data_IF_395187839220
#
_entry.id   IF_395187839220
#
_cell.length_a   1.000
_cell.length_b   1.000
_cell.length_c   1.000
_cell.angle_alpha   90.00
_cell.angle_beta   90.00
_cell.angle_gamma   90.00
#
_symmetry.space_group_name_H-M   'P 1'
#
loop_
_entity.id
_entity.type
_entity.pdbx_description
1 polymer ?
#
# COMPACT_ATOMS: atom_id res chain seq x y z
N UNK A 1 -10.04 8.78 0.53
CA UNK A 1 -9.25 8.54 1.70
C UNK A 1 -9.87 6.91 2.99
N UNK A 2 -11.47 7.09 2.65
CA UNK A 2 -12.11 5.88 3.63
C UNK A 2 -11.22 4.14 2.88
N UNK A 3 -11.12 4.69 1.22
CA UNK A 3 -10.12 3.43 0.96
C UNK A 3 -9.03 3.17 1.01
N UNK A 4 -7.81 3.72 1.61
CA UNK A 4 -6.78 3.94 2.18
C UNK A 4 -6.73 2.99 3.19
N UNK A 5 -7.26 3.71 4.53
CA UNK A 5 -8.03 3.24 5.63
C UNK A 5 -7.95 1.95 5.81
N UNK A 6 -9.25 1.85 5.42
CA UNK A 6 -9.80 0.14 5.06
C UNK A 6 -8.29 -0.89 4.72
N UNK A 7 -7.71 -0.41 3.15
CA UNK A 7 -6.77 -1.13 2.84
C UNK A 7 -5.65 -1.64 4.36
N UNK A 8 -5.14 -0.41 4.78
CA UNK A 8 -4.14 -0.47 5.79
C UNK A 8 -4.65 -1.22 7.04
N UNK A 9 -6.23 -0.85 7.71
CA UNK A 9 -6.42 -1.89 8.16
C UNK A 9 -6.78 -3.35 8.50
N UNK A 10 -7.14 -3.83 6.93
CA UNK A 10 -7.10 -5.86 7.04
C UNK A 10 -6.08 -6.08 6.55
N UNK A 11 -5.08 -4.81 6.42
CA UNK A 11 -3.86 -5.49 5.86
C UNK A 11 -2.58 -5.82 7.15
N UNK A 12 -2.59 -4.62 8.44
CA UNK A 12 -1.95 -4.44 9.88
C UNK A 12 -2.42 -5.11 11.13
N UNK A 13 -4.41 -4.96 10.45
CA UNK A 13 -5.02 -5.46 11.80
C UNK A 13 -5.07 -3.70 12.74
N UNK A 14 -4.46 -2.89 12.54
CA UNK A 14 -4.17 -1.60 13.51
C UNK A 14 -4.74 -0.33 12.46
N UNK A 15 -5.55 0.35 13.49
CA UNK A 15 -6.71 1.45 13.31
C UNK A 15 -5.94 2.85 13.67
N UNK A 16 -5.17 3.10 12.56
CA UNK A 16 -4.42 4.50 12.57
C UNK A 16 -5.31 5.97 12.21
N UNK A 17 -4.69 6.67 12.42
CA UNK A 17 -4.98 8.34 11.99
C UNK A 17 -5.18 8.43 10.15
N UNK A 18 -6.45 9.08 9.65
CA UNK A 18 -6.42 9.26 8.31
C UNK A 18 -4.54 9.98 7.65
N UNK A 19 -3.86 10.23 8.49
CA UNK A 19 -3.20 11.00 8.11
C UNK A 19 -1.85 10.78 8.26
N UNK A 20 -1.63 9.53 8.79
CA UNK A 20 -0.71 8.45 9.14
C UNK A 20 -0.80 7.49 8.09
N UNK A 21 -2.11 6.96 7.92
CA UNK A 21 -2.43 6.11 6.35
C UNK A 21 -1.94 6.90 5.18
N UNK A 22 -2.11 7.86 5.18
CA UNK A 22 -1.83 8.81 3.85
C UNK A 22 -0.07 8.95 3.74
N UNK A 23 0.91 8.51 5.09
CA UNK A 23 1.92 9.16 5.17
C UNK A 23 2.24 7.74 3.94
N UNK A 24 1.97 6.83 5.25
CA UNK A 24 2.08 5.25 4.70
C UNK A 24 2.18 5.46 3.38
N UNK A 25 1.24 5.41 2.55
CA UNK A 25 1.04 5.32 1.30
C UNK A 25 2.40 5.71 0.68
N UNK A 26 2.91 7.37 1.04
CA UNK A 26 3.30 8.17 0.25
C UNK A 26 4.78 7.35 0.64
N UNK A 27 5.05 6.79 1.49
CA UNK A 27 6.37 6.34 1.93
C UNK A 27 6.56 4.94 0.67
N UNK A 28 5.47 4.12 1.01
CA UNK A 28 5.66 2.87 0.10
C UNK A 28 6.19 3.04 -1.09
N UNK A 29 5.16 4.40 -1.69
CA UNK A 29 5.07 4.50 -3.16
C UNK A 29 6.39 5.21 -3.31
N UNK A 30 6.94 6.20 -3.07
CA UNK A 30 8.22 6.57 -2.74
C UNK A 30 9.28 5.18 -3.37
N UNK A 31 9.00 4.91 -1.84
CA UNK A 31 10.30 3.51 -1.87
C UNK A 31 10.13 2.34 -2.96
N UNK A 32 9.02 2.29 -3.46
CA UNK A 32 9.07 1.59 -4.70
C UNK A 32 9.48 1.92 -6.05
N UNK A 33 9.06 3.17 -5.68
CA UNK A 33 9.35 4.40 -6.84
C UNK A 33 11.41 4.36 -7.34
N UNK A 34 11.55 4.69 -5.99
CA UNK A 34 13.12 4.86 -6.17
C UNK A 34 14.10 3.56 -5.74
N UNK A 35 13.71 2.62 -5.15
CA UNK A 35 14.51 1.53 -4.15
C UNK A 35 13.50 0.26 -5.09
N UNK A 36 12.71 0.10 -5.45
CA UNK A 36 12.23 -1.24 -6.16
C UNK A 36 11.31 -0.78 -7.23
N UNK A 37 12.21 -0.55 -8.08
CA UNK A 37 10.91 -0.26 -9.47
C UNK A 37 10.26 -1.16 -10.15
N UNK A 38 10.47 -2.81 -10.03
CA UNK A 38 10.44 -4.21 -10.57
C UNK A 38 9.15 -4.17 -9.92
N UNK A 39 8.96 -4.25 -8.48
CA UNK A 39 7.79 -3.99 -7.76
C UNK A 39 6.87 -3.23 -8.18
N UNK A 40 7.44 -1.95 -8.35
CA UNK A 40 6.04 -0.68 -9.11
C UNK A 40 6.04 -1.14 -9.72
N UNK A 41 6.61 -1.88 -10.74
CA UNK A 41 5.36 -2.23 -12.30
C UNK A 41 4.65 -3.02 -12.44
N UNK A 42 5.29 -4.33 -10.60
CA UNK A 42 4.08 -5.26 -10.85
C UNK A 42 2.86 -4.50 -10.09
N UNK A 43 2.59 -2.99 -9.67
CA UNK A 43 1.45 -2.98 -9.10
C UNK A 43 0.94 -2.11 -9.93
N UNK A 44 2.28 -1.45 -11.36
CA UNK A 44 0.90 -0.99 -12.11
C UNK A 44 0.33 -2.09 -13.34
N UNK A 45 1.06 -3.02 -13.32
CA UNK A 45 0.74 -4.10 -13.82
C UNK A 45 -1.22 -4.71 -13.08
N UNK A 46 -0.58 -4.72 -12.22
CA UNK A 46 -1.89 -5.34 -11.19
C UNK A 46 -3.34 -4.14 -11.00
N UNK A 47 -3.15 -2.84 -10.69
CA UNK A 47 -4.07 -1.69 -11.54
C UNK A 47 -4.44 -1.82 -12.50
N UNK A 48 -3.71 -2.42 -13.79
CA UNK A 48 -4.27 -2.22 -14.84
C UNK A 48 -5.22 -3.18 -15.19
N UNK A 49 -5.03 -4.31 -14.65
CA UNK A 49 -5.83 -5.79 -14.58
C UNK A 49 -7.24 -5.42 -13.83
N UNK A 50 -7.43 -4.42 -13.14
CA UNK A 50 -8.51 -4.11 -12.04
C UNK A 50 -9.64 -4.06 -13.28
N UNK A 51 -10.98 -4.65 -12.75
CA UNK A 51 -12.34 -4.00 -13.84
C UNK A 51 -12.81 -2.99 -13.10
N UNK A 52 -13.76 -2.94 -14.06
CA UNK A 52 -14.31 -1.71 -13.89
C UNK A 52 -15.17 -1.39 -12.67
N UNK A 53 -15.39 -2.09 -11.68
CA UNK A 53 -16.03 -2.19 -10.56
C UNK A 53 -14.92 -1.78 -9.39
N UNK A 54 -13.69 -2.45 -9.78
CA UNK A 54 -13.09 -2.31 -8.98
C UNK A 54 -12.03 -1.02 -9.28
N UNK A 55 -12.16 -0.66 -10.25
CA UNK A 55 -11.61 0.94 -10.13
C UNK A 55 -12.40 1.85 -9.68
N UNK A 56 -13.60 2.08 -8.98
CA UNK A 56 -14.15 2.81 -8.30
C UNK A 56 -13.41 2.58 -6.79
N UNK A 57 -12.82 1.63 -6.52
CA UNK A 57 -11.82 1.33 -5.50
C UNK A 57 -10.53 1.35 -5.86
N UNK A 58 -10.14 1.60 -6.76
CA UNK A 58 -8.44 1.48 -6.97
C UNK A 58 -7.95 1.66 -5.96
N UNK A 59 -7.58 2.49 -5.26
CA UNK A 59 -6.98 2.93 -4.50
C UNK A 59 -6.63 2.10 -2.80
N UNK A 60 -8.15 1.36 -2.98
CA UNK A 60 -7.89 0.23 -1.75
C UNK A 60 -7.55 -0.87 -2.64
N UNK A 61 -7.27 -1.57 -3.47
CA UNK A 61 -6.95 -2.34 -4.08
C UNK A 61 -5.35 -2.24 -4.38
N UNK A 62 -4.77 -1.15 -4.80
CA UNK A 62 -3.60 -1.30 -4.99
C UNK A 62 -2.71 -0.55 -3.97
N UNK A 63 -3.40 -0.15 -2.76
CA UNK A 63 -2.36 0.10 -1.34
C UNK A 63 -2.29 -1.10 -0.89
N UNK A 64 -3.38 -1.88 -1.00
CA UNK A 64 -3.81 -3.60 -0.72
C UNK A 64 -2.64 -4.19 -1.02
N UNK A 65 -2.16 -4.36 -2.45
CA UNK A 65 -1.13 -4.94 -3.18
C UNK A 65 -0.15 -4.25 -2.64
N UNK A 66 0.46 -3.31 -2.81
CA UNK A 66 1.25 -2.76 -2.50
C UNK A 66 1.71 -3.05 -0.95
N UNK A 67 1.43 -3.10 0.04
CA UNK A 67 1.17 -3.64 1.18
C UNK A 67 1.76 -5.20 1.34
N UNK A 68 1.38 -5.47 0.58
CA UNK A 68 1.51 -7.30 0.99
C UNK A 68 2.65 -7.76 0.23
N UNK A 69 3.15 -6.90 -1.14
CA UNK A 69 4.04 -6.71 -2.03
C UNK A 69 5.47 -6.54 -1.21
N UNK A 70 5.23 -5.67 -0.13
CA UNK A 70 6.26 -4.94 0.65
C UNK A 70 6.95 -5.47 1.75
N UNK A 71 5.70 -6.27 2.15
CA UNK A 71 5.53 -7.01 3.30
C UNK A 71 6.20 -8.70 3.50
N UNK A 72 6.36 -9.45 1.93
CA UNK A 72 6.79 -10.17 1.09
C UNK A 72 7.93 -9.90 1.03
N UNK A 73 8.81 -9.14 0.09
CA UNK A 73 9.48 -8.61 -0.21
C UNK A 73 10.78 -8.04 0.54
N UNK A 74 10.40 -6.71 1.43
CA UNK A 74 10.88 -6.18 1.89
C UNK A 74 10.27 -6.08 2.89
N UNK A 75 10.44 -7.24 4.50
CA UNK A 75 9.96 -7.00 5.62
C UNK A 75 10.41 -6.22 6.73
N UNK A 76 11.77 -5.55 6.43
CA UNK A 76 11.78 -4.80 7.42
C UNK A 76 11.66 -3.28 6.64
N UNK A 77 11.52 -3.06 5.97
CA UNK A 77 11.32 -1.48 5.41
C UNK A 77 9.33 -1.61 5.19
N UNK A 78 8.72 -2.86 5.54
CA UNK A 78 7.37 -2.88 5.76
C UNK A 78 7.08 -2.11 7.17
N UNK A 79 8.01 -2.04 8.08
CA UNK A 79 8.32 -2.07 9.63
C UNK A 79 8.01 -0.39 9.76
N UNK A 80 9.16 -0.13 8.89
CA UNK A 80 10.08 0.89 8.87
C UNK A 80 8.85 2.10 8.47
N UNK A 81 8.17 1.95 6.84
CA UNK A 81 8.33 2.92 6.28
C UNK A 81 6.10 2.96 6.97
N UNK A 82 5.79 1.63 7.22
CA UNK A 82 4.81 2.18 8.17
C UNK A 82 4.41 2.03 9.12
N UNK A 83 4.91 2.82 10.21
CA UNK A 83 5.25 2.94 11.26
C UNK A 83 3.60 2.17 12.16
N UNK A 84 3.53 0.72 12.72
CA UNK A 84 2.81 0.38 13.49
C UNK A 84 2.63 1.13 15.18
N UNK A 85 2.17 1.67 15.40
CA UNK A 85 2.19 1.96 17.22
C UNK A 85 2.61 0.89 17.49
N UNK A 86 3.51 1.27 18.32
CA UNK A 86 4.24 -0.29 19.15
C UNK A 86 2.93 -0.92 20.49
#
# INVERSE_FOLDING_TARGET
MKNLRRAFVEETGKKVEKRTVRKCFWKVYSYLLYQDTASLFETLDYRSSLDQEERKRERYFVFRYMLRLLKSKHPKQYKHLCPLPG
#
